data_IF_843304633609
#
_entry.id   IF_843304633609
#
_cell.length_a   1.000
_cell.length_b   1.000
_cell.length_c   1.000
_cell.angle_alpha   90.00
_cell.angle_beta   90.00
_cell.angle_gamma   90.00
#
_symmetry.space_group_name_H-M   'P 1'
#
loop_
_entity.id
_entity.type
_entity.pdbx_description
1 polymer ?
#
# COMPACT_ATOMS: atom_id res chain seq x y z
N UNK A 1 5.94 34.11 -13.59
CA UNK A 1 5.67 32.95 -13.30
C UNK A 1 4.86 32.68 -12.08
N UNK A 2 3.41 32.81 -12.33
CA UNK A 2 2.84 32.46 -11.07
C UNK A 2 2.51 31.59 -10.78
N UNK A 3 2.57 30.22 -11.35
CA UNK A 3 2.77 28.70 -10.44
C UNK A 3 3.27 28.71 -9.58
N UNK A 4 5.01 29.17 -9.69
CA UNK A 4 6.25 28.45 -9.08
C UNK A 4 5.87 29.11 -7.50
N UNK A 5 5.22 30.71 -7.85
CA UNK A 5 5.07 31.30 -6.42
C UNK A 5 3.54 30.64 -5.51
N UNK A 6 2.70 30.10 -6.20
CA UNK A 6 1.52 29.23 -6.05
C UNK A 6 1.92 28.09 -4.90
N UNK A 7 3.17 27.46 -5.44
CA UNK A 7 3.39 26.10 -4.95
C UNK A 7 4.79 26.01 -4.59
N UNK A 8 5.52 26.27 -3.26
CA UNK A 8 6.90 26.53 -3.17
C UNK A 8 7.21 25.11 -2.27
N UNK A 9 8.13 24.57 -2.96
CA UNK A 9 8.54 23.70 -2.24
C UNK A 9 10.10 23.26 -2.92
N UNK A 10 11.27 22.60 -2.21
CA UNK A 10 12.44 22.59 -2.37
C UNK A 10 13.09 21.88 -3.49
N UNK A 11 12.12 20.61 -4.13
CA UNK A 11 12.87 19.99 -4.86
C UNK A 11 12.36 20.26 -6.20
N UNK A 12 13.14 20.08 -7.39
CA UNK A 12 13.76 20.22 -8.69
C UNK A 12 12.62 19.48 -9.59
N UNK A 13 12.19 18.12 -9.50
CA UNK A 13 10.95 17.33 -9.84
C UNK A 13 10.04 17.25 -8.75
N UNK A 14 8.76 16.90 -8.90
CA UNK A 14 7.51 16.58 -8.14
C UNK A 14 6.96 15.38 -8.74
N UNK A 15 7.62 14.46 -7.72
CA UNK A 15 7.06 12.95 -7.83
C UNK A 15 5.65 12.77 -6.84
N UNK A 16 4.66 12.63 -8.13
CA UNK A 16 3.10 12.47 -7.33
C UNK A 16 3.21 10.70 -7.50
N UNK A 17 2.56 10.49 -6.27
CA UNK A 17 2.43 8.76 -6.05
C UNK A 17 0.70 8.95 -5.44
N UNK A 18 0.08 7.75 -5.38
CA UNK A 18 -0.98 7.47 -4.59
C UNK A 18 -1.41 6.80 -3.42
N UNK A 19 -2.65 7.63 -2.97
CA UNK A 19 -2.10 6.97 -1.38
C UNK A 19 -1.70 8.04 -0.59
N UNK A 20 -1.51 7.73 0.87
CA UNK A 20 -1.41 8.58 1.71
C UNK A 20 0.20 8.58 1.65
N UNK A 21 1.17 9.04 0.99
CA UNK A 21 2.54 8.57 1.28
C UNK A 21 3.60 8.72 2.30
N UNK A 22 2.82 8.45 3.12
CA UNK A 22 2.76 8.76 4.55
C UNK A 22 4.30 7.93 5.44
N UNK A 23 3.58 6.31 4.10
CA UNK A 23 3.83 5.01 4.87
C UNK A 23 5.54 4.70 4.30
N UNK A 24 6.30 4.05 3.87
CA UNK A 24 7.29 2.97 3.66
C UNK A 24 7.60 4.14 1.83
N UNK A 25 7.10 4.09 1.10
CA UNK A 25 7.12 4.19 -0.25
C UNK A 25 7.70 5.61 -0.39
N UNK A 26 7.52 6.62 0.51
CA UNK A 26 7.89 8.02 0.29
C UNK A 26 9.35 8.10 1.08
N UNK A 27 9.66 7.46 2.37
CA UNK A 27 11.05 7.44 2.76
C UNK A 27 11.96 6.46 1.94
N UNK A 28 11.41 5.38 1.27
CA UNK A 28 12.07 4.57 0.26
C UNK A 28 12.50 5.48 -1.18
N UNK A 29 11.18 6.41 -1.69
CA UNK A 29 11.91 6.93 -2.47
C UNK A 29 12.76 8.13 -2.59
N UNK A 30 12.11 8.78 -1.13
CA UNK A 30 13.48 9.74 -0.91
C UNK A 30 14.92 9.52 -0.54
N UNK A 31 15.14 8.51 -0.08
CA UNK A 31 16.14 7.96 0.31
C UNK A 31 17.13 6.80 -1.24
N UNK A 32 16.45 6.13 -1.68
CA UNK A 32 16.67 5.89 -3.55
C UNK A 32 17.37 7.46 -4.39
N UNK A 33 16.25 7.51 -4.39
CA UNK A 33 16.63 8.74 -5.37
C UNK A 33 17.55 9.47 -5.08
N UNK A 34 18.33 9.73 -3.64
CA UNK A 34 19.58 10.35 -3.29
C UNK A 34 19.19 11.28 -2.85
N UNK A 35 19.41 12.01 -1.97
CA UNK A 35 19.27 13.09 -0.96
C UNK A 35 20.15 13.85 -1.73
N UNK A 36 19.90 15.33 -1.94
CA UNK A 36 20.93 16.44 -2.41
C UNK A 36 21.96 16.17 -3.75
N UNK A 37 21.09 17.75 -4.39
CA UNK A 37 21.80 18.97 -5.01
C UNK A 37 21.90 19.81 -3.96
N UNK A 38 23.36 19.42 -3.71
CA UNK A 38 23.81 20.64 -2.57
C UNK A 38 23.00 20.69 -1.66
N UNK A 39 21.86 21.27 -0.86
CA UNK A 39 21.07 21.70 0.35
C UNK A 39 19.62 21.17 0.09
N UNK A 40 19.44 21.18 -0.96
CA UNK A 40 17.78 20.71 -1.54
C UNK A 40 17.64 19.30 -1.66
N UNK A 41 16.74 18.62 -1.69
CA UNK A 41 16.14 17.17 -1.96
C UNK A 41 16.23 17.71 -3.77
N UNK A 42 16.15 16.29 -4.61
CA UNK A 42 16.44 16.34 -6.02
C UNK A 42 14.65 16.37 -6.17
N UNK A 43 13.81 15.20 -5.47
CA UNK A 43 12.69 15.01 -5.59
C UNK A 43 12.02 15.47 -4.21
N UNK A 44 10.67 16.34 -4.91
CA UNK A 44 9.74 16.74 -4.10
C UNK A 44 8.84 15.75 -3.97
N UNK A 45 8.09 14.84 -3.28
CA UNK A 45 7.28 14.06 -2.82
C UNK A 45 6.22 14.40 -2.48
N UNK A 46 4.58 14.38 -3.53
CA UNK A 46 3.56 14.73 -3.36
C UNK A 46 2.75 13.43 -2.88
N UNK A 47 2.17 13.10 -1.58
CA UNK A 47 0.97 12.02 -1.37
C UNK A 47 -0.56 12.95 -1.87
N UNK A 48 -1.02 12.44 -2.43
CA UNK A 48 -2.12 12.29 -3.48
C UNK A 48 -3.21 12.46 -2.92
N UNK A 49 -3.32 10.67 -2.07
CA UNK A 49 -3.94 10.18 -1.79
C UNK A 49 -4.88 9.25 -2.35
N UNK A 50 -5.35 9.98 -3.84
CA UNK A 50 -5.91 9.63 -4.94
C UNK A 50 -5.88 9.29 -6.02
N UNK A 51 -5.79 8.14 -7.27
CA UNK A 51 -5.55 8.67 -8.39
C UNK A 51 -6.58 9.35 -9.10
N UNK A 52 -7.52 10.04 -8.73
CA UNK A 52 -8.47 11.47 -9.05
C UNK A 52 -7.58 12.28 -8.64
N UNK A 53 -7.13 12.44 -7.19
CA UNK A 53 -6.08 13.83 -6.55
C UNK A 53 -4.75 14.30 -7.97
N UNK A 54 -4.39 12.65 -8.02
CA UNK A 54 -3.41 12.75 -8.64
C UNK A 54 -3.63 13.67 -10.16
N UNK A 55 -4.61 13.20 -10.79
CA UNK A 55 -5.00 14.32 -11.77
C UNK A 55 -5.10 15.48 -11.88
N UNK A 56 -5.68 16.09 -10.67
CA UNK A 56 -5.94 16.94 -10.51
C UNK A 56 -4.28 18.10 -10.14
N UNK A 57 -3.69 17.36 -9.18
CA UNK A 57 -2.70 17.81 -8.82
C UNK A 57 -1.30 18.09 -9.98
N UNK A 58 -1.72 17.30 -10.61
CA UNK A 58 -0.29 16.76 -11.93
C UNK A 58 -0.71 18.57 -12.88
N UNK A 59 -2.04 18.73 -13.08
CA UNK A 59 -2.13 19.89 -13.86
C UNK A 59 -1.63 21.56 -12.88
N UNK A 60 -1.95 21.22 -11.85
CA UNK A 60 -1.47 22.66 -10.93
C UNK A 60 0.10 22.31 -10.99
N UNK A 61 0.78 21.24 -10.60
CA UNK A 61 2.19 21.40 -10.39
C UNK A 61 2.80 21.37 -11.68
N UNK A 62 2.45 20.55 -12.66
CA UNK A 62 3.05 19.93 -13.93
C UNK A 62 3.42 21.06 -14.87
N UNK A 63 2.58 22.47 -14.51
CA UNK A 63 2.48 23.57 -15.09
C UNK A 63 3.58 24.41 -14.63
N UNK A 64 4.46 24.55 -13.86
CA UNK A 64 5.56 24.95 -12.58
C UNK A 64 6.96 24.68 -13.08
N UNK A 65 7.03 22.90 -12.67
CA UNK A 65 7.83 21.94 -12.63
C UNK A 65 7.83 20.62 -13.53
N UNK A 66 8.46 19.74 -13.75
CA UNK A 66 8.74 18.53 -14.44
C UNK A 66 8.12 17.71 -13.29
N UNK A 67 6.68 16.77 -13.48
CA UNK A 67 6.50 15.51 -13.04
C UNK A 67 6.91 14.49 -12.97
N UNK A 68 6.83 13.40 -12.20
CA UNK A 68 6.96 12.16 -12.08
C UNK A 68 5.43 11.68 -11.74
N UNK A 69 4.66 10.99 -12.37
CA UNK A 69 3.95 10.06 -11.41
C UNK A 69 3.97 8.57 -11.38
N UNK A 70 3.59 7.87 -10.07
CA UNK A 70 3.58 6.98 -9.81
C UNK A 70 2.34 6.41 -9.09
N UNK A 71 0.86 5.83 -9.79
CA UNK A 71 0.23 5.38 -9.83
C UNK A 71 -0.12 3.53 -9.14
N UNK A 72 -0.80 3.22 -8.52
CA UNK A 72 -0.97 2.03 -7.95
C UNK A 72 -1.68 1.25 -9.25
N UNK A 73 -0.69 0.10 -10.20
CA UNK A 73 -1.47 -0.75 -10.93
C UNK A 73 -3.21 -1.42 -10.14
N UNK A 74 -2.73 -1.42 -9.41
CA UNK A 74 -4.12 -2.58 -8.48
C UNK A 74 -4.37 -3.59 -9.45
N UNK A 75 -5.78 -3.88 -9.28
CA UNK A 75 -5.80 -5.09 -9.90
C UNK A 75 -5.91 -5.04 -12.03
N UNK A 76 -5.25 -3.87 -12.16
CA UNK A 76 -5.17 -3.84 -13.51
C UNK A 76 -3.84 -4.54 -14.31
N UNK A 77 -4.29 -5.64 -15.63
CA UNK A 77 -3.00 -5.94 -15.82
C UNK A 77 -1.46 -5.23 -16.24
N UNK A 78 -0.33 -5.65 -17.19
CA UNK A 78 0.28 -4.71 -16.92
C UNK A 78 0.08 -3.75 -18.00
N UNK A 79 -0.52 -4.16 -19.35
CA UNK A 79 -0.80 -3.55 -20.41
C UNK A 79 -1.93 -2.79 -20.73
N UNK A 80 -3.18 -3.04 -19.50
CA UNK A 80 -3.83 -2.00 -19.33
C UNK A 80 -3.31 -0.98 -18.53
N UNK A 81 -2.53 -1.35 -17.85
CA UNK A 81 -2.01 0.02 -16.91
C UNK A 81 -1.09 0.95 -17.75
N UNK A 82 -0.58 0.16 -18.47
CA UNK A 82 0.77 0.99 -19.55
C UNK A 82 -0.15 1.63 -20.72
N UNK A 83 -1.21 1.39 -20.93
CA UNK A 83 -2.40 2.34 -21.99
C UNK A 83 -3.04 3.18 -21.45
N UNK A 84 -3.33 3.10 -20.11
CA UNK A 84 -3.86 4.21 -19.14
C UNK A 84 -3.04 5.20 -18.99
N UNK A 85 -1.92 4.79 -18.51
CA UNK A 85 -0.58 6.12 -18.33
C UNK A 85 -0.37 7.08 -19.42
N UNK A 86 -0.34 6.07 -20.22
CA UNK A 86 0.08 6.59 -21.93
C UNK A 86 -1.12 7.66 -22.31
N UNK A 87 -2.41 7.32 -21.88
CA UNK A 87 -3.82 7.77 -22.61
C UNK A 87 -3.24 8.91 -21.20
N UNK A 88 -3.39 9.17 -19.96
CA UNK A 88 -3.09 10.21 -19.54
C UNK A 88 -1.96 11.16 -19.57
N UNK A 89 -1.11 10.33 -19.89
CA UNK A 89 0.09 11.40 -20.16
C UNK A 89 0.03 12.49 -21.06
N UNK A 90 -0.62 11.75 -22.14
CA UNK A 90 -0.69 12.49 -23.16
C UNK A 90 -1.80 13.78 -23.20
N UNK A 91 -3.10 13.53 -22.54
CA UNK A 91 -4.10 13.50 -22.40
C UNK A 91 -3.95 15.28 -21.43
N UNK A 92 -2.41 15.21 -20.52
CA UNK A 92 -2.12 16.44 -19.79
C UNK A 92 -1.19 17.03 -20.14
N UNK A 93 -0.07 16.71 -21.23
CA UNK A 93 1.02 17.16 -22.06
C UNK A 93 0.15 18.33 -23.12
N UNK A 94 -0.93 18.02 -23.62
CA UNK A 94 -1.74 18.97 -23.92
C UNK A 94 -2.48 20.03 -23.51
N UNK A 95 -2.12 20.30 -22.48
CA UNK A 95 -2.45 21.12 -21.54
C UNK A 95 -1.46 22.07 -20.53
N UNK A 96 -0.15 21.78 -21.15
CA UNK A 96 1.22 22.66 -20.70
C UNK A 96 1.93 21.99 -19.57
N UNK A 97 0.91 20.66 -19.23
CA UNK A 97 1.44 20.14 -18.46
C UNK A 97 3.09 19.15 -18.29
N UNK A 98 4.21 19.50 -17.73
CA UNK A 98 5.57 18.87 -18.05
C UNK A 98 5.43 17.34 -16.99
N UNK A 99 5.67 16.46 -18.09
CA UNK A 99 4.94 15.06 -17.25
C UNK A 99 6.74 14.44 -18.11
N UNK A 100 7.34 14.11 -16.89
CA UNK A 100 8.94 13.26 -17.37
C UNK A 100 8.40 11.93 -17.07
N UNK A 101 7.44 11.23 -16.84
CA UNK A 101 6.91 9.52 -17.01
C UNK A 101 5.55 9.84 -15.73
N UNK A 102 4.75 8.67 -16.76
CA UNK A 102 3.78 8.41 -15.97
C UNK A 102 3.58 6.75 -16.19
N UNK A 103 3.90 6.39 -14.45
CA UNK A 103 4.10 5.09 -14.77
C UNK A 103 3.15 4.13 -13.37
N UNK A 104 2.87 3.11 -13.41
CA UNK A 104 2.46 2.42 -12.90
C UNK A 104 3.20 1.01 -12.47
N UNK A 105 3.37 1.18 -10.98
CA UNK A 105 3.88 0.23 -10.33
C UNK A 105 2.76 -1.05 -9.73
N UNK A 106 3.19 -1.97 -9.85
CA UNK A 106 2.47 -3.08 -8.86
C UNK A 106 2.84 -2.75 -7.68
N UNK A 107 2.19 -1.57 -6.62
CA UNK A 107 2.23 -1.19 -5.33
C UNK A 107 2.39 -2.79 -4.33
N UNK A 108 1.70 -3.52 -4.44
CA UNK A 108 1.73 -5.12 -4.16
C UNK A 108 3.46 -5.43 -3.87
N UNK A 109 4.25 -5.65 -5.16
CA UNK A 109 5.81 -5.63 -5.12
C UNK A 109 6.80 -5.11 -4.16
N UNK A 110 6.71 -3.68 -4.56
CA UNK A 110 7.35 -3.17 -3.40
C UNK A 110 7.22 -3.21 -1.58
N UNK A 111 5.73 -3.00 -1.56
CA UNK A 111 5.83 -3.20 -0.32
C UNK A 111 5.82 -4.74 -0.02
N UNK A 112 5.57 -6.10 -0.97
CA UNK A 112 5.89 -7.15 -1.03
C UNK A 112 7.33 -7.52 -0.40
N UNK A 113 8.42 -6.73 -1.18
CA UNK A 113 9.53 -6.87 -0.95
C UNK A 113 10.35 -6.31 0.28
N UNK A 114 9.54 -5.79 1.15
CA UNK A 114 9.86 -5.33 2.44
C UNK A 114 9.80 -6.68 3.43
N UNK A 115 8.52 -7.75 2.76
CA UNK A 115 8.25 -8.69 3.48
C UNK A 115 8.84 -10.26 2.38
N UNK A 116 10.29 -9.62 1.84
CA UNK A 116 11.29 -10.63 1.65
C UNK A 116 12.16 -10.96 3.31
N UNK A 117 12.20 -12.71 3.23
CA UNK A 117 12.98 -13.15 4.84
C UNK A 117 14.38 -12.34 5.14
N UNK A 118 14.91 -11.95 4.17
CA UNK A 118 15.88 -11.01 4.48
C UNK A 118 15.80 -9.62 4.75
N UNK A 119 14.93 -8.70 4.44
CA UNK A 119 14.38 -7.85 4.78
C UNK A 119 13.29 -7.66 6.10
N UNK A 120 12.10 -8.37 6.41
CA UNK A 120 11.81 -8.59 7.15
C UNK A 120 12.24 -9.29 8.95
N UNK A 121 12.80 -10.26 8.43
CA UNK A 121 12.93 -11.37 9.56
C UNK A 121 14.25 -10.71 10.62
N UNK A 122 14.88 -10.06 9.96
CA UNK A 122 16.30 -9.71 11.23
C UNK A 122 15.65 -8.56 11.51
N UNK A 123 14.80 -7.73 11.04
CA UNK A 123 14.36 -6.13 11.85
C UNK A 123 13.49 -6.46 12.94
N UNK A 124 12.31 -7.77 12.79
CA UNK A 124 11.34 -8.19 13.29
C UNK A 124 11.82 -8.78 14.96
N UNK A 125 13.25 -9.55 14.31
CA UNK A 125 14.02 -10.47 15.31
C UNK A 125 14.87 -9.25 16.48
N UNK A 126 15.14 -8.52 15.64
CA UNK A 126 15.75 -7.04 16.52
C UNK A 126 14.58 -6.54 17.29
N UNK A 127 13.93 -6.06 17.03
CA UNK A 127 12.78 -5.13 17.61
C UNK A 127 12.14 -6.17 18.51
N UNK A 128 11.77 -7.24 18.43
CA UNK A 128 11.09 -8.04 19.07
C UNK A 128 11.58 -9.21 20.24
N UNK A 129 12.90 -9.07 19.88
CA UNK A 129 13.95 -9.81 20.70
C UNK A 129 13.49 -11.70 20.17
N UNK A 130 12.93 -12.04 19.89
CA UNK A 130 12.23 -12.91 18.87
C UNK A 130 12.84 -13.60 18.48
N UNK A 131 12.78 -15.05 17.92
CA UNK A 131 13.36 -15.90 16.42
C UNK A 131 12.65 -15.82 15.32
N UNK A 132 13.26 -16.26 14.33
CA UNK A 132 12.53 -16.25 13.32
C UNK A 132 11.59 -16.52 13.16
N UNK A 133 11.63 -18.08 13.24
CA UNK A 133 10.22 -19.11 13.90
C UNK A 133 8.53 -18.76 14.19
N UNK A 134 9.67 -17.31 15.44
CA UNK A 134 7.86 -16.92 16.04
C UNK A 134 7.68 -15.58 15.00
N UNK A 135 8.23 -15.27 13.98
CA UNK A 135 7.76 -14.17 13.08
C UNK A 135 6.96 -14.89 11.61
N UNK A 136 7.37 -16.02 11.36
CA UNK A 136 6.98 -16.72 10.27
C UNK A 136 5.49 -17.58 10.95
N UNK A 137 5.77 -18.17 12.02
CA UNK A 137 4.61 -18.48 12.89
C UNK A 137 3.31 -16.93 12.93
N UNK A 138 4.00 -16.14 13.22
CA UNK A 138 2.94 -14.89 13.54
C UNK A 138 2.41 -15.12 11.98
N UNK A 139 2.96 -14.56 11.06
CA UNK A 139 2.36 -14.62 9.76
C UNK A 139 1.36 -15.67 8.99
N UNK A 140 1.94 -17.22 9.40
CA UNK A 140 1.03 -17.81 8.94
C UNK A 140 -0.29 -18.14 9.52
N UNK A 141 -0.66 -17.52 11.05
CA UNK A 141 -1.66 -17.24 12.01
C UNK A 141 -2.88 -15.84 11.04
N UNK A 142 -2.12 -14.80 10.81
CA UNK A 142 -2.45 -13.78 10.13
C UNK A 142 -2.66 -14.00 8.79
N UNK A 143 -2.36 -14.73 7.94
CA UNK A 143 -3.14 -15.23 6.17
C UNK A 143 -3.88 -15.16 6.84
N UNK A 144 -4.90 -16.30 7.22
CA UNK A 144 -6.16 -16.42 6.88
C UNK A 144 -7.30 -15.57 6.96
N UNK A 145 -6.75 -14.53 8.45
CA UNK A 145 -7.44 -13.42 8.66
C UNK A 145 -7.68 -12.43 7.64
N UNK A 146 -6.22 -12.43 6.76
CA UNK A 146 -6.34 -11.23 5.72
C UNK A 146 -6.87 -11.64 4.65
N UNK A 147 -7.12 -12.97 4.29
CA UNK A 147 -7.53 -13.78 3.16
C UNK A 147 -9.48 -12.94 2.78
N UNK A 148 -10.11 -12.66 4.10
CA UNK A 148 -11.27 -12.18 3.50
C UNK A 148 -10.89 -10.75 3.43
N UNK A 149 -10.61 -10.25 4.28
CA UNK A 149 -10.69 -8.71 3.74
C UNK A 149 -9.96 -8.04 2.55
N UNK A 150 -9.11 -9.03 1.76
CA UNK A 150 -8.56 -9.03 0.50
C UNK A 150 -9.41 -9.50 -0.30
N UNK A 151 -10.13 -10.46 0.25
CA UNK A 151 -11.59 -10.90 -1.04
C UNK A 151 -12.47 -10.18 -1.52
N UNK A 152 -12.86 -9.14 -0.24
CA UNK A 152 -13.82 -8.10 -0.25
C UNK A 152 -12.96 -7.22 -1.26
N UNK A 153 -11.91 -6.45 -0.81
CA UNK A 153 -11.38 -5.37 -1.82
C UNK A 153 -11.18 -5.78 -3.19
N UNK A 154 -10.68 -7.19 -3.45
CA UNK A 154 -10.98 -7.78 -5.29
C UNK A 154 -12.48 -7.55 -4.80
N UNK A 155 -13.02 -8.32 -4.72
CA UNK A 155 -14.47 -8.64 -5.35
C UNK A 155 -14.96 -6.95 -5.68
N UNK A 156 -14.92 -6.01 -4.99
CA UNK A 156 -15.27 -4.50 -4.80
C UNK A 156 -14.91 -3.64 -5.92
N UNK A 157 -13.38 -4.13 -6.04
CA UNK A 157 -12.98 -3.16 -7.11
C UNK A 157 -12.83 -3.57 -8.52
N UNK A 158 -13.13 -4.76 -8.52
CA UNK A 158 -13.78 -5.62 -9.81
C UNK A 158 -15.05 -5.14 -10.38
N UNK A 159 -16.23 -4.83 -9.33
CA UNK A 159 -17.45 -4.46 -9.21
C UNK A 159 -17.79 -2.95 -9.73
N UNK A 160 -16.86 -2.23 -9.01
CA UNK A 160 -16.30 -0.77 -8.67
C UNK A 160 -15.84 -0.17 -10.65
N UNK A 161 -15.23 -1.04 -11.02
CA UNK A 161 -14.50 -0.67 -12.71
C UNK A 161 -15.54 -1.12 -13.46
N UNK A 162 -16.58 -1.89 -13.68
CA UNK A 162 -17.49 -1.91 -14.80
C UNK A 162 -18.73 -1.27 -14.20
N UNK A 163 -18.48 -0.44 -13.10
CA UNK A 163 -19.46 0.42 -12.55
C UNK A 163 -19.01 1.73 -13.16
N UNK A 164 -19.41 2.44 -14.35
CA UNK A 164 -20.01 3.67 -14.82
C UNK A 164 -20.88 4.62 -13.92
N UNK A 165 -20.18 5.07 -13.27
CA UNK A 165 -21.46 5.56 -11.74
C UNK A 165 -21.83 7.12 -12.75
N UNK A 166 -23.36 6.94 -12.92
CA UNK A 166 -24.32 8.52 -13.43
C UNK A 166 -24.56 9.15 -11.98
N UNK A 167 -23.83 8.41 -10.48
CA UNK A 167 -24.31 9.10 -9.16
C UNK A 167 -23.11 9.83 -8.34
N UNK A 168 -22.18 10.52 -8.40
CA UNK A 168 -21.22 10.90 -7.47
C UNK A 168 -21.52 10.59 -5.97
N UNK A 169 -22.91 10.62 -5.67
CA UNK A 169 -23.16 10.22 -3.87
C UNK A 169 -23.15 9.16 -3.13
N UNK A 170 -22.83 8.50 -3.47
CA UNK A 170 -23.66 6.85 -3.04
C UNK A 170 -22.72 5.49 -3.12
N UNK A 171 -21.29 5.49 -2.99
CA UNK A 171 -20.57 4.62 -3.64
C UNK A 171 -19.76 4.27 -1.98
N UNK A 172 -20.34 2.99 -1.74
CA UNK A 172 -20.38 1.81 -0.34
C UNK A 172 -19.36 2.82 1.24
N UNK A 173 -19.74 2.89 1.87
CA UNK A 173 -19.56 3.37 3.21
C UNK A 173 -19.35 1.92 4.14
N UNK A 174 -19.44 1.19 3.41
CA UNK A 174 -19.70 -0.02 4.40
C UNK A 174 -18.43 -1.13 4.40
N UNK A 175 -17.22 -0.76 3.99
CA UNK A 175 -15.67 -1.37 3.88
C UNK A 175 -15.27 -1.20 5.34
N UNK A 176 -15.83 -0.88 6.14
CA UNK A 176 -14.60 -1.31 7.46
C UNK A 176 -15.31 -2.50 8.51
N UNK A 177 -15.44 -3.87 8.28
CA UNK A 177 -15.03 -4.81 9.49
C UNK A 177 -14.37 -4.27 9.98
N UNK A 178 -14.83 -4.19 10.85
CA UNK A 178 -13.80 -3.99 12.71
C UNK A 178 -12.67 -4.91 12.51
N UNK A 179 -11.57 -4.63 12.89
CA UNK A 179 -10.31 -5.38 12.60
C UNK A 179 -10.30 -6.30 13.91
N UNK A 180 -9.57 -7.61 13.88
CA UNK A 180 -9.73 -8.79 15.10
C UNK A 180 -9.28 -8.36 16.44
N UNK A 181 -10.07 -8.27 16.97
CA UNK A 181 -9.91 -8.21 18.55
C UNK A 181 -9.16 -9.55 18.43
N UNK A 182 -7.36 -9.11 19.21
CA UNK A 182 -6.75 -9.53 19.90
C UNK A 182 -6.86 -9.72 21.54
N UNK A 183 -7.76 -10.90 21.35
CA UNK A 183 -7.48 -11.35 23.15
C UNK A 183 -6.72 -12.45 23.72
N UNK A 184 -5.51 -11.76 24.45
CA UNK A 184 -4.53 -12.51 25.01
C UNK A 184 -4.49 -13.80 25.49
N UNK A 185 -3.32 -14.15 25.31
CA UNK A 185 -2.53 -15.82 25.97
C UNK A 185 -3.26 -16.87 25.45
N UNK A 186 -4.54 -17.17 25.17
CA UNK A 186 -5.15 -18.47 24.97
C UNK A 186 -5.44 -18.55 23.33
N UNK A 187 -6.12 -17.64 22.64
CA UNK A 187 -6.67 -17.42 21.23
C UNK A 187 -6.28 -16.77 20.42
N UNK A 188 -5.62 -17.41 18.97
CA UNK A 188 -4.69 -16.62 18.10
C UNK A 188 -5.80 -15.88 17.64
N UNK A 189 -5.40 -15.29 16.25
CA UNK A 189 -5.72 -13.69 15.43
C UNK A 189 -7.05 -14.66 14.94
N UNK A 190 -8.35 -13.93 15.76
CA UNK A 190 -9.89 -14.41 15.49
C UNK A 190 -9.78 -13.69 13.78
N UNK A 191 -10.23 -14.93 13.10
CA UNK A 191 -10.63 -14.40 11.50
C UNK A 191 -11.87 -13.49 11.70
N UNK A 192 -12.07 -12.35 10.89
CA UNK A 192 -13.69 -11.70 11.23
C UNK A 192 -14.68 -12.70 10.15
N UNK A 193 -15.73 -12.77 10.74
CA UNK A 193 -16.95 -13.46 10.24
C UNK A 193 -17.18 -13.68 9.10
N UNK A 194 -16.99 -14.34 8.54
CA UNK A 194 -17.23 -14.87 6.43
C UNK A 194 -18.13 -14.54 6.11
N UNK A 195 -19.21 -15.37 7.41
CA UNK A 195 -20.55 -15.38 6.86
C UNK A 195 -21.48 -13.74 7.05
N UNK A 196 -21.01 -13.01 8.07
CA UNK A 196 -21.42 -11.38 7.87
C UNK A 196 -21.74 -11.13 7.14
N UNK A 197 -20.10 -10.57 6.56
CA UNK A 197 -19.25 -9.92 5.66
C UNK A 197 -19.85 -10.66 4.20
N UNK A 198 -19.56 -12.03 3.91
CA UNK A 198 -20.61 -12.33 2.88
C UNK A 198 -21.73 -11.49 2.49
N UNK A 199 -22.88 -11.71 3.84
CA UNK A 199 -24.50 -11.60 3.88
C UNK A 199 -24.53 -10.19 3.26
N UNK A 200 -23.12 -8.99 4.04
CA UNK A 200 -23.37 -7.53 3.48
C UNK A 200 -23.18 -7.83 2.11
N UNK A 201 -22.01 -8.28 1.52
CA UNK A 201 -22.14 -8.26 -0.07
C UNK A 201 -23.25 -8.61 -0.70
N UNK A 202 -23.92 -9.67 -0.59
CA UNK A 202 -25.24 -10.02 -1.00
C UNK A 202 -26.03 -8.91 -1.20
N UNK A 203 -26.15 -8.55 -0.16
CA UNK A 203 -27.17 -7.17 0.18
C UNK A 203 -26.93 -6.21 -0.76
N UNK A 204 -25.67 -5.89 -0.34
CA UNK A 204 -25.07 -4.51 -1.32
C UNK A 204 -25.41 -4.96 -2.86
N UNK A 205 -25.24 -5.74 -3.04
CA UNK A 205 -24.96 -6.05 -4.45
C UNK A 205 -26.33 -6.46 -5.42
N UNK A 206 -27.54 -6.96 -4.17
CA UNK A 206 -28.83 -7.11 -4.72
C UNK A 206 -29.85 -5.59 -4.94
N UNK A 207 -29.13 -4.78 -3.81
CA UNK A 207 -29.62 -3.11 -3.98
C UNK A 207 -29.23 -2.61 -5.21
N UNK A 208 -28.02 -2.95 -5.38
CA UNK A 208 -27.28 -2.25 -6.74
C UNK A 208 -28.10 -2.58 -8.07
N UNK A 209 -28.01 -4.27 -7.98
CA UNK A 209 -28.69 -4.68 -9.09
C UNK A 209 -29.93 -4.12 -9.29
N UNK A 210 -31.35 -4.09 -8.60
CA UNK A 210 -32.21 -3.41 -8.45
C UNK A 210 -32.07 -2.18 -9.31
N UNK A 211 -31.69 -1.26 -9.04
CA UNK A 211 -31.04 0.48 -8.94
C UNK A 211 -30.41 0.33 -10.87
N UNK A 212 -29.66 -0.05 -11.19
CA UNK A 212 -29.06 -0.35 -12.03
C UNK A 212 -28.95 -0.93 -13.29
N UNK A 213 -30.13 -1.96 -13.68
CA UNK A 213 -30.94 -2.96 -14.38
C UNK A 213 -30.11 -3.62 -15.39
N UNK A 214 -28.80 -3.58 -15.30
CA UNK A 214 -27.37 -3.81 -16.66
C UNK A 214 -25.78 -4.14 -16.13
N UNK A 215 -25.74 -5.47 -15.43
CA UNK A 215 -24.38 -5.79 -15.23
C UNK A 215 -24.58 -6.85 -14.79
N UNK A 216 -23.86 -8.03 -15.32
CA UNK A 216 -23.64 -9.34 -15.08
C UNK A 216 -22.80 -9.93 -14.54
N UNK A 217 -22.30 -9.34 -13.10
CA UNK A 217 -21.30 -9.00 -12.87
C UNK A 217 -21.32 -10.14 -11.03
N UNK A 218 -20.87 -11.48 -10.62
CA UNK A 218 -20.85 -12.43 -9.78
C UNK A 218 -20.09 -11.98 -8.80
N UNK A 219 -20.11 -10.49 -8.37
CA UNK A 219 -19.28 -10.32 -7.05
C UNK A 219 -18.96 -11.70 -5.77
N UNK A 220 -20.20 -12.19 -5.73
CA UNK A 220 -20.39 -12.23 -4.47
C UNK A 220 -19.16 -14.17 -4.93
N UNK A 221 -19.23 -14.57 -6.44
CA UNK A 221 -18.72 -15.73 -7.00
C UNK A 221 -16.97 -15.18 -6.81
N UNK A 222 -17.05 -14.15 -6.81
CA UNK A 222 -15.50 -13.35 -7.07
C UNK A 222 -14.64 -13.90 -6.03
N UNK A 223 -15.60 -13.09 -5.21
CA UNK A 223 -14.81 -13.53 -2.99
C UNK A 223 -14.86 -14.39 -3.01
N UNK A 224 -15.64 -15.75 -3.17
CA UNK A 224 -15.53 -16.64 -3.08
C UNK A 224 -14.75 -17.48 -3.54
N UNK A 225 -14.41 -16.84 -4.53
CA UNK A 225 -13.31 -17.85 -5.11
C UNK A 225 -11.88 -17.25 -4.90
N UNK A 226 -11.53 -16.08 -4.88
CA UNK A 226 -10.56 -15.48 -3.90
C UNK A 226 -10.36 -16.15 -2.62
N UNK A 227 -11.53 -16.29 -2.17
CA UNK A 227 -11.06 -16.23 -0.02
C UNK A 227 -10.86 -17.55 0.04
N UNK A 228 -11.18 -18.91 -1.19
CA UNK A 228 -10.99 -19.94 -0.99
C UNK A 228 -9.17 -20.03 -1.27
N UNK A 229 -9.01 -19.66 -2.14
CA UNK A 229 -6.85 -19.54 -3.06
C UNK A 229 -6.45 -18.73 -1.66
N UNK A 230 -6.83 -18.00 -1.42
CA UNK A 230 -5.88 -17.30 -0.16
C UNK A 230 -5.59 -18.09 1.36
N UNK A 231 -7.34 -18.74 1.69
CA UNK A 231 -7.55 -19.12 3.31
C UNK A 231 -6.47 -20.34 3.70
N UNK A 232 -6.11 -20.84 2.59
CA UNK A 232 -4.85 -22.02 2.41
C UNK A 232 -3.68 -21.54 2.42
N UNK A 233 -3.23 -19.93 2.15
CA UNK A 233 -1.96 -19.62 2.05
C UNK A 233 -1.05 -20.08 3.32
N UNK A 234 -0.03 -20.07 2.86
CA UNK A 234 1.34 -19.60 4.05
C UNK A 234 2.46 -19.12 3.66
N UNK A 235 3.36 -18.47 4.52
CA UNK A 235 4.19 -18.07 4.12
C UNK A 235 4.76 -17.91 3.34
N UNK A 236 5.38 -19.50 3.06
CA UNK A 236 6.23 -19.98 2.07
C UNK A 236 5.52 -19.67 0.36
N UNK A 237 4.07 -19.42 0.43
CA UNK A 237 3.63 -20.13 -0.74
C UNK A 237 3.74 -17.96 -1.17
N UNK A 238 5.05 -18.00 -1.90
CA UNK A 238 5.06 -17.22 -2.82
C UNK A 238 4.31 -16.01 -3.60
N UNK A 239 3.40 -16.93 -3.75
CA UNK A 239 2.50 -16.18 -4.63
C UNK A 239 1.25 -15.35 -3.83
N UNK A 240 0.86 -15.62 -2.32
CA UNK A 240 -0.16 -14.43 -1.66
C UNK A 240 0.75 -13.33 -1.76
N UNK A 241 2.25 -13.30 -2.20
CA UNK A 241 2.51 -11.52 -2.15
C UNK A 241 1.74 -10.93 -3.09
N UNK A 242 1.98 -11.76 -4.31
CA UNK A 242 1.70 -10.71 -5.38
C UNK A 242 -0.10 -10.14 -5.44
N UNK A 243 -0.99 -11.33 -4.35
CA UNK A 243 -2.72 -10.75 -4.37
C UNK A 243 -2.76 -10.01 -3.28
N UNK A 244 -1.43 -9.43 -2.05
CA UNK A 244 -1.93 -8.91 -0.94
C UNK A 244 -1.28 -7.57 -1.11
N UNK A 245 -1.81 -6.70 0.01
CA UNK A 245 -1.65 -5.36 -0.37
C UNK A 245 -0.20 -5.45 1.14
N UNK A 246 0.75 -5.15 1.07
CA UNK A 246 2.21 -5.54 2.22
C UNK A 246 1.83 -4.63 3.55
N UNK A 247 1.52 -3.81 3.37
CA UNK A 247 0.79 -2.43 4.65
C UNK A 247 0.06 -3.09 5.36
N UNK A 248 -0.73 -3.87 4.77
CA UNK A 248 -2.05 -4.83 5.74
C UNK A 248 -1.19 -5.80 6.51
N UNK A 249 -0.28 -6.88 5.73
CA UNK A 249 0.46 -7.37 6.43
C UNK A 249 1.47 -7.13 7.20
N UNK A 250 2.34 -6.05 7.25
CA UNK A 250 3.28 -5.48 8.35
C UNK A 250 1.98 -4.81 9.11
N UNK A 251 0.97 -4.48 8.80
CA UNK A 251 0.06 -3.74 9.97
C UNK A 251 -0.33 -5.04 11.12
N UNK A 252 -0.81 -6.07 10.75
CA UNK A 252 -1.42 -7.35 11.43
C UNK A 252 -0.13 -8.00 11.76
N UNK A 253 0.64 -7.86 11.32
CA UNK A 253 2.18 -8.47 11.84
C UNK A 253 2.72 -7.47 13.16
N UNK A 254 2.50 -6.40 12.66
CA UNK A 254 3.17 -5.33 14.21
C UNK A 254 2.03 -5.49 14.97
N UNK A 255 0.71 -5.61 15.14
CA UNK A 255 -0.46 -6.35 16.15
C UNK A 255 0.18 -7.30 16.81
N UNK A 256 0.26 -8.62 16.12
CA UNK A 256 1.04 -9.91 16.41
C UNK A 256 2.10 -10.02 16.86
N UNK A 257 2.74 -9.17 17.10
CA UNK A 257 4.11 -9.66 17.28
C UNK A 257 4.11 -8.52 18.48
N UNK A 258 3.50 -7.62 19.05
CA UNK A 258 3.47 -6.46 19.90
C UNK A 258 2.84 -7.25 20.95
N UNK A 259 1.22 -7.83 20.76
CA UNK A 259 0.36 -9.18 21.38
C UNK A 259 1.13 -9.62 22.17
N UNK A 260 2.34 -10.78 21.71
CA UNK A 260 2.75 -11.85 21.86
C UNK A 260 4.36 -11.84 22.32
N UNK A 261 4.69 -10.78 22.71
CA UNK A 261 6.42 -10.70 22.71
C UNK A 261 6.39 -8.87 23.10
N UNK A 262 5.63 -8.16 23.41
CA UNK A 262 5.55 -6.46 24.17
C UNK A 262 6.40 -5.92 23.02
N UNK A 263 5.99 -4.44 23.24
CA UNK A 263 6.80 -3.33 22.54
C UNK A 263 7.72 -2.96 23.66
N UNK A 264 9.08 -2.41 23.13
CA UNK A 264 9.52 -1.52 24.43
C UNK A 264 8.97 -0.52 24.81
N UNK A 265 8.99 -0.10 26.17
CA UNK A 265 8.25 1.31 26.31
C UNK A 265 9.30 2.25 25.90
N UNK A 266 11.18 2.20 26.41
CA UNK A 266 11.92 3.03 25.83
C UNK A 266 12.45 2.55 24.96
N UNK A 267 13.84 3.15 24.54
CA UNK A 267 14.98 2.84 24.18
C UNK A 267 15.59 2.19 24.84
N UNK A 268 15.96 2.68 26.24
CA UNK A 268 16.83 2.14 27.45
C UNK A 268 16.27 1.22 28.25
N UNK A 269 15.64 0.89 28.37
CA UNK A 269 14.52 0.04 29.52
C UNK A 269 14.28 -1.68 28.40
N UNK A 270 14.92 -2.38 29.43
CA UNK A 270 14.68 -4.09 28.82
C UNK A 270 13.10 -3.89 29.47
N UNK A 271 12.37 -3.39 29.43
CA UNK A 271 11.32 -3.23 29.74
C UNK A 271 10.12 -3.26 28.46
N UNK A 272 9.31 -4.06 28.59
CA UNK A 272 8.21 -4.66 27.29
C UNK A 272 6.94 -4.56 27.80
N UNK A 273 5.86 -3.89 27.11
CA UNK A 273 4.76 -3.92 27.20
C UNK A 273 3.64 -4.30 26.31
N UNK A 274 2.72 -5.28 26.51
CA UNK A 274 2.24 -5.87 25.56
C UNK A 274 0.38 -4.73 25.38
N UNK A 275 0.34 -4.25 24.26
CA UNK A 275 -0.36 -3.92 23.96
C UNK A 275 -1.73 -4.60 23.61
N UNK A 276 -2.70 -4.18 24.46
CA UNK A 276 -4.26 -4.31 24.20
C UNK A 276 -4.99 -3.51 23.11
N UNK A 277 -4.97 -4.11 21.70
CA UNK A 277 -5.27 -3.06 20.97
C UNK A 277 -7.17 -3.38 20.98
N UNK A 278 -7.34 -2.18 20.43
CA UNK A 278 -9.03 -1.86 20.52
C UNK A 278 -9.34 -0.94 19.99
N UNK A 279 -10.82 -1.19 19.24
CA UNK A 279 -10.94 -0.57 17.80
C UNK A 279 -11.40 0.77 17.53
N UNK A 280 -10.75 1.54 18.14
CA UNK A 280 -10.92 3.04 17.64
C UNK A 280 -10.24 3.15 16.72
N UNK A 281 -10.32 4.14 15.94
CA UNK A 281 -9.66 4.73 14.76
C UNK A 281 -8.73 5.49 15.44
N UNK A 282 -9.26 6.21 16.16
CA UNK A 282 -7.96 7.49 16.71
C UNK A 282 -6.87 6.99 17.54
N UNK A 283 -7.19 5.90 18.69
CA UNK A 283 -6.23 5.19 19.44
C UNK A 283 -5.41 4.01 18.60
N UNK A 284 -5.89 3.69 17.77
CA UNK A 284 -5.35 2.72 17.15
C UNK A 284 -4.38 3.43 16.09
N UNK A 285 -4.60 4.49 15.64
CA UNK A 285 -3.31 5.52 14.65
C UNK A 285 -1.98 6.04 15.71
N UNK A 286 -2.50 6.15 17.20
CA UNK A 286 -1.67 6.54 18.20
C UNK A 286 -1.19 5.71 18.97
N UNK A 287 -1.14 3.88 18.65
CA UNK A 287 -0.32 3.00 18.84
C UNK A 287 0.40 2.45 17.97
N UNK A 288 0.03 2.36 17.04
CA UNK A 288 0.41 1.48 15.58
C UNK A 288 1.54 2.50 15.15
N UNK A 289 1.39 3.91 14.69
CA UNK A 289 2.37 4.94 14.50
C UNK A 289 3.79 4.82 15.04
N UNK A 290 4.07 4.53 16.10
CA UNK A 290 5.25 5.03 17.08
C UNK A 290 5.88 3.71 16.49
N UNK A 291 5.32 2.59 16.59
CA UNK A 291 6.25 1.25 16.26
C UNK A 291 6.25 1.33 14.43
N UNK A 292 4.97 1.44 13.75
CA UNK A 292 5.54 1.85 12.24
C UNK A 292 6.50 2.95 12.35
N UNK A 293 6.81 3.81 13.29
CA UNK A 293 7.83 4.89 12.42
C UNK A 293 9.00 4.58 13.40
N UNK A 294 9.02 3.80 14.18
CA UNK A 294 10.61 3.07 14.40
C UNK A 294 10.83 2.14 13.55
N UNK A 295 9.65 0.57 13.23
CA UNK A 295 10.39 -0.27 12.24
C UNK A 295 11.12 0.40 10.58
N UNK A 296 9.98 1.11 10.34
CA UNK A 296 9.86 1.62 8.75
C UNK A 296 11.20 1.55 8.07
N UNK A 297 12.32 2.79 9.32
CA UNK A 297 13.95 3.21 8.43
C UNK A 297 14.43 2.00 8.65
N UNK A 298 14.58 0.99 9.39
CA UNK A 298 15.13 0.13 9.18
C UNK A 298 14.46 -1.05 8.35
N UNK A 299 13.46 -1.24 7.81
CA UNK A 299 13.33 -2.15 6.93
C UNK A 299 13.32 -1.85 5.43
N UNK A 300 13.20 0.01 5.68
CA UNK A 300 14.10 0.42 4.04
C UNK A 300 15.45 0.44 3.70
N UNK A 301 16.25 0.57 4.48
CA UNK A 301 17.14 0.43 4.76
C UNK A 301 17.63 -1.23 4.37
N UNK A 302 17.39 -1.96 5.44
CA UNK A 302 17.55 -3.30 4.31
C UNK A 302 16.89 -3.85 3.29
N UNK A 303 15.79 -3.22 2.52
CA UNK A 303 15.44 -3.35 1.44
C UNK A 303 16.48 -2.51 0.74
N UNK A 304 17.23 -1.56 0.89
CA UNK A 304 18.26 -0.71 -0.01
C UNK A 304 19.53 -1.53 -0.68
N UNK A 305 19.55 -2.62 0.75
CA UNK A 305 20.67 -2.99 0.17
C UNK A 305 20.56 -4.12 0.02
N UNK A 306 19.05 -4.72 -0.39
CA UNK A 306 19.04 -6.01 -1.26
C UNK A 306 18.30 -5.53 -2.83
N UNK A 307 18.00 -4.55 -3.26
CA UNK A 307 18.07 -4.02 -4.46
C UNK A 307 18.72 -4.59 -5.52
N UNK A 308 20.20 -4.59 -5.20
CA UNK A 308 21.22 -4.98 -6.02
C UNK A 308 20.94 -6.58 -6.20
N UNK A 309 20.28 -7.44 -5.57
CA UNK A 309 20.27 -9.05 -5.61
C UNK A 309 18.87 -9.19 -6.13
N UNK A 310 17.68 -8.02 -6.32
CA UNK A 310 16.53 -8.67 -6.91
C UNK A 310 17.00 -9.18 -8.05
N UNK A 311 15.51 -9.74 -8.67
CA UNK A 311 15.66 -10.41 -10.10
C UNK A 311 15.86 -9.28 -10.89
N UNK A 312 16.53 -9.17 -12.36
CA UNK A 312 16.97 -8.24 -13.39
C UNK A 312 15.81 -7.53 -13.72
N UNK A 313 14.68 -8.13 -14.20
CA UNK A 313 13.71 -7.41 -14.35
C UNK A 313 13.00 -5.84 -13.50
N UNK A 314 12.72 -6.35 -12.42
CA UNK A 314 12.51 -5.69 -10.99
C UNK A 314 14.09 -4.16 -11.04
N UNK A 315 15.04 -4.74 -11.01
CA UNK A 315 16.45 -4.23 -10.86
C UNK A 315 16.50 -2.89 -12.06
N UNK A 316 15.91 -3.19 -12.84
CA UNK A 316 16.27 -2.92 -14.25
C UNK A 316 14.89 -1.22 -14.06
N UNK A 317 13.80 -1.85 -13.62
CA UNK A 317 12.58 -0.48 -13.23
C UNK A 317 13.13 0.26 -12.17
N UNK A 318 14.09 -0.07 -11.78
CA UNK A 318 14.20 1.16 -10.57
C UNK A 318 14.92 2.05 -11.16
N UNK A 319 16.73 0.82 -11.81
CA UNK A 319 17.01 1.76 -12.62
C UNK A 319 17.02 2.63 -13.58
N UNK A 320 15.81 2.23 -14.53
CA UNK A 320 14.98 2.85 -15.55
C UNK A 320 14.53 4.30 -14.98
N UNK A 321 13.58 4.14 -14.13
CA UNK A 321 13.49 5.10 -13.06
C UNK A 321 14.13 6.34 -12.54
N UNK A 322 15.41 5.71 -11.75
CA UNK A 322 16.01 6.81 -11.43
C UNK A 322 16.93 7.41 -12.41
N UNK A 323 17.25 7.17 -14.19
CA UNK A 323 17.82 7.74 -14.79
C UNK A 323 17.21 8.68 -15.47
N UNK A 324 15.53 8.30 -15.84
CA UNK A 324 14.95 9.52 -16.26
C UNK A 324 14.67 10.36 -14.69
N UNK A 325 14.70 10.08 -13.80
CA UNK A 325 14.86 11.50 -13.11
C UNK A 325 15.80 12.22 -13.02
N UNK A 326 17.63 11.87 -12.92
CA UNK A 326 18.19 12.39 -13.01
C UNK A 326 18.79 13.01 -14.55
N UNK A 327 17.79 12.81 -15.68
CA UNK A 327 18.15 13.22 -16.49
C UNK A 327 17.00 14.87 -17.04
N UNK A 328 16.39 14.79 -16.49
CA UNK A 328 15.57 15.95 -15.98
C UNK A 328 16.00 17.04 -14.69
N UNK A 329 17.39 16.59 -14.60
CA UNK A 329 17.50 17.55 -13.12
C UNK A 329 17.73 19.09 -14.08
N UNK A 330 17.38 20.06 -13.36
CA UNK A 330 16.88 21.55 -13.90
C UNK A 330 18.05 22.57 -13.23
#
# INVERSE_FOLDING_TARGET
MPYLSAYPRPGQIALLCEGDLIGYEATLFQKWTGTELGTAPLVDIWPCGTSTSILGISDAIGRSRPIFVIEDRDFRSADESHEDCIRNQKDRERRDVQIIAWSTWNRSEVENYLLEPDVLLPVFREAFACRDDDIISALDDILPSLALFQAGQYAMSRARRLWLSTDPAVALLSGLSSRPQWNDSTHGIVPPDDGAFRAGLEQNGNAWREQMNTIQCDVVGDFDAKFKVWKGCRWKDHFWRTDWAGKEILHWLRIAMTSRFGWPIDAESAKRQTLNWTMGRDKREAQDRPIEAALRPRMIDQFLAKIPTLPKEIRDEFDGMRAIIKSHQI
#
